data_IF_648503527968
#
_entry.id   IF_648503527968
#
_cell.length_a   1.000
_cell.length_b   1.000
_cell.length_c   1.000
_cell.angle_alpha   90.00
_cell.angle_beta   90.00
_cell.angle_gamma   90.00
#
_symmetry.space_group_name_H-M   'P 1'
#
loop_
_entity.id
_entity.type
_entity.pdbx_description
1 polymer ?
#
# COMPACT_ATOMS: atom_id res chain seq x y z
N UNK A 1 41.43 31.13 -26.47
CA UNK A 1 39.61 31.19 -26.76
C UNK A 1 39.66 29.57 -27.36
N UNK A 2 40.31 28.99 -27.69
CA UNK A 2 40.24 27.41 -27.91
C UNK A 2 40.24 26.54 -27.24
N UNK A 3 41.16 26.40 -25.86
CA UNK A 3 40.69 25.83 -25.00
C UNK A 3 39.73 25.34 -24.02
N UNK A 4 39.14 26.63 -24.43
CA UNK A 4 37.67 26.58 -23.28
C UNK A 4 36.25 26.43 -24.06
N UNK A 5 36.71 25.88 -25.84
CA UNK A 5 35.46 25.53 -26.28
C UNK A 5 35.18 24.10 -26.21
N UNK A 6 36.34 23.63 -26.68
CA UNK A 6 36.33 22.13 -26.38
C UNK A 6 35.31 21.87 -24.67
N UNK A 7 35.96 21.96 -23.51
CA UNK A 7 34.96 21.32 -22.22
C UNK A 7 33.84 21.80 -22.12
N UNK A 8 33.48 23.25 -22.71
CA UNK A 8 32.10 23.75 -22.79
C UNK A 8 31.32 23.33 -23.85
N UNK A 9 31.64 22.87 -25.19
CA UNK A 9 30.67 21.79 -26.15
C UNK A 9 30.60 20.51 -25.11
N UNK A 10 31.50 19.54 -24.34
CA UNK A 10 31.49 18.20 -23.62
C UNK A 10 30.33 18.72 -23.05
N UNK A 11 30.47 19.72 -22.13
CA UNK A 11 29.26 20.24 -20.84
C UNK A 11 28.17 20.44 -21.58
N UNK A 12 27.82 20.40 -22.62
CA UNK A 12 26.84 20.88 -23.62
C UNK A 12 26.31 19.54 -24.20
N UNK A 13 27.11 18.92 -24.77
CA UNK A 13 26.97 17.25 -25.02
C UNK A 13 26.39 16.78 -23.78
N UNK A 14 26.71 16.86 -22.29
CA UNK A 14 26.41 16.00 -21.49
C UNK A 14 24.93 16.52 -20.50
N UNK A 15 25.22 17.54 -20.71
CA UNK A 15 24.05 18.33 -20.50
C UNK A 15 22.57 17.97 -21.48
N UNK A 16 22.59 17.92 -22.88
CA UNK A 16 21.97 17.38 -23.54
C UNK A 16 21.67 16.35 -23.47
N UNK A 17 22.93 15.50 -23.34
CA UNK A 17 22.76 13.67 -23.03
C UNK A 17 22.04 13.11 -22.11
N UNK A 18 21.65 14.49 -20.70
CA UNK A 18 20.97 14.25 -19.54
C UNK A 18 19.54 14.55 -19.27
N UNK A 19 19.47 15.13 -20.19
CA UNK A 19 18.11 15.98 -20.35
C UNK A 19 17.38 15.70 -21.00
N UNK A 20 17.53 15.06 -22.38
CA UNK A 20 17.09 14.61 -23.35
C UNK A 20 17.19 13.70 -23.13
N UNK A 21 18.12 12.37 -22.56
CA UNK A 21 17.85 10.72 -22.45
C UNK A 21 17.32 10.68 -21.19
N UNK A 22 16.68 11.44 -20.61
CA UNK A 22 16.12 11.22 -19.53
C UNK A 22 15.17 11.87 -18.66
N UNK A 23 14.56 12.99 -19.83
CA UNK A 23 13.25 13.97 -19.96
C UNK A 23 11.92 12.88 -19.62
N UNK A 24 11.62 11.63 -20.01
CA UNK A 24 10.90 10.41 -19.85
C UNK A 24 11.17 10.15 -18.74
N UNK A 25 11.93 10.63 -17.85
CA UNK A 25 12.17 10.12 -15.99
C UNK A 25 12.23 11.18 -15.24
N UNK A 26 12.02 12.37 -15.36
CA UNK A 26 11.96 13.33 -14.97
C UNK A 26 10.32 13.63 -14.34
N UNK A 27 10.14 14.32 -13.39
CA UNK A 27 8.91 13.85 -12.61
C UNK A 27 8.25 15.51 -13.20
N UNK A 28 7.13 15.90 -13.32
CA UNK A 28 6.86 17.39 -13.38
C UNK A 28 7.09 17.85 -12.21
N UNK A 29 6.87 19.40 -12.14
CA UNK A 29 6.85 20.31 -10.52
C UNK A 29 5.71 19.59 -10.28
N UNK A 30 4.75 20.08 -10.94
CA UNK A 30 3.40 19.50 -10.53
C UNK A 30 3.04 18.43 -9.53
N UNK A 31 3.37 16.91 -10.34
CA UNK A 31 3.14 16.04 -9.99
C UNK A 31 4.25 15.29 -8.48
N UNK A 32 5.49 16.51 -8.51
CA UNK A 32 5.93 16.38 -7.24
C UNK A 32 5.65 17.17 -6.45
N UNK A 33 5.19 18.41 -6.43
CA UNK A 33 4.57 18.94 -5.18
C UNK A 33 2.81 17.96 -4.84
N UNK A 34 2.16 17.68 -6.02
CA UNK A 34 1.28 16.52 -5.28
C UNK A 34 1.81 15.47 -4.63
N UNK A 35 2.73 14.69 -4.85
CA UNK A 35 3.45 13.90 -3.75
C UNK A 35 3.82 14.38 -2.83
N UNK A 36 4.31 15.83 -2.66
CA UNK A 36 4.68 16.38 -1.42
C UNK A 36 3.67 16.91 -0.65
N UNK A 37 2.61 16.53 -0.57
CA UNK A 37 1.77 17.68 -0.69
C UNK A 37 1.59 17.97 1.15
N UNK A 38 1.68 18.69 1.87
CA UNK A 38 1.97 18.54 3.53
C UNK A 38 0.72 18.36 3.89
N UNK A 39 -1.27 18.90 3.00
CA UNK A 39 -2.17 17.99 3.50
C UNK A 39 -2.44 16.59 3.39
N UNK A 40 -1.54 16.02 2.91
CA UNK A 40 -1.34 14.28 2.82
C UNK A 40 -1.07 14.05 4.28
N UNK A 41 -0.11 14.49 4.66
CA UNK A 41 1.05 14.04 5.87
C UNK A 41 0.26 14.65 7.07
N UNK A 42 -0.51 15.32 6.91
CA UNK A 42 -1.26 15.78 8.22
C UNK A 42 -2.49 15.04 8.31
N UNK A 43 -3.29 14.70 7.24
CA UNK A 43 -4.26 13.72 7.01
C UNK A 43 -3.54 12.83 7.83
N UNK A 44 -2.81 12.22 7.68
CA UNK A 44 -1.73 10.83 8.05
C UNK A 44 -1.90 10.76 9.54
N UNK A 45 -1.34 12.33 9.84
CA UNK A 45 -1.07 12.47 11.30
C UNK A 45 -2.25 12.41 12.27
N UNK A 46 -3.16 12.86 11.32
CA UNK A 46 -4.17 13.32 12.56
C UNK A 46 -5.11 11.96 12.25
N UNK A 47 -5.39 11.24 11.43
CA UNK A 47 -5.57 9.65 11.27
C UNK A 47 -4.62 8.52 12.51
N UNK A 48 -3.56 8.66 12.74
CA UNK A 48 -2.96 8.58 13.84
C UNK A 48 -2.30 8.80 15.04
N UNK A 49 -2.97 10.22 15.68
CA UNK A 49 -3.31 10.82 16.66
C UNK A 49 -4.12 9.72 18.00
N UNK A 50 -3.41 9.81 18.47
CA UNK A 50 -3.75 9.39 19.81
C UNK A 50 -4.15 7.60 19.90
N UNK A 51 -3.91 6.61 18.53
CA UNK A 51 -4.01 5.81 18.27
C UNK A 51 -3.11 4.60 18.83
N UNK A 52 -3.14 4.12 19.67
CA UNK A 52 -2.43 3.35 20.41
C UNK A 52 -2.00 1.54 19.85
N UNK A 53 -3.13 1.14 19.33
CA UNK A 53 -3.15 -0.16 19.09
C UNK A 53 -2.14 -0.19 17.42
N UNK A 54 -2.19 -1.87 17.07
CA UNK A 54 -1.80 -2.10 15.92
C UNK A 54 -2.34 -2.12 14.80
N UNK A 55 -2.84 -1.17 14.00
CA UNK A 55 -3.34 -1.33 13.30
C UNK A 55 -2.67 -0.70 11.67
N UNK A 56 -3.59 -1.57 10.61
CA UNK A 56 -2.57 -0.37 9.24
C UNK A 56 -3.43 0.70 9.11
N UNK A 57 -2.91 1.23 8.07
CA UNK A 57 -3.46 2.55 7.38
C UNK A 57 -3.11 1.98 5.79
N UNK A 58 -4.42 2.64 4.80
CA UNK A 58 -4.71 2.51 3.86
C UNK A 58 -4.43 3.69 2.92
N UNK A 59 -3.86 3.50 2.11
CA UNK A 59 -4.32 4.65 1.02
C UNK A 59 -5.09 4.03 -0.34
N UNK A 60 -6.06 5.06 -0.45
CA UNK A 60 -7.41 5.07 -1.69
C UNK A 60 -7.36 6.74 -2.53
N UNK A 61 -7.38 6.06 -3.86
CA UNK A 61 -7.32 7.88 -4.52
C UNK A 61 -6.91 8.88 -4.58
N UNK A 62 -5.42 8.69 -3.56
CA UNK A 62 -5.22 10.10 -3.04
C UNK A 62 -4.09 11.11 -4.24
N UNK A 63 -3.39 9.97 -5.43
CA UNK A 63 -3.23 10.81 -6.60
C UNK A 63 -3.65 10.67 -7.41
N UNK A 64 -3.93 11.97 -8.26
CA UNK A 64 -4.71 12.29 -8.84
C UNK A 64 -4.52 11.74 -10.38
N UNK A 65 -3.18 11.37 -10.96
CA UNK A 65 -2.87 10.62 -11.83
C UNK A 65 -2.37 9.78 -11.84
N UNK A 66 -1.82 9.29 -10.83
CA UNK A 66 -1.51 7.78 -10.56
C UNK A 66 -2.81 7.13 -9.47
N UNK A 67 -2.70 5.26 -10.41
CA UNK A 67 -3.80 4.98 -9.47
C UNK A 67 -3.28 4.86 -8.18
N UNK A 68 -1.91 4.44 -8.01
CA UNK A 68 -1.48 4.21 -6.75
C UNK A 68 -0.02 4.91 -6.07
N UNK A 69 -0.50 5.16 -4.50
CA UNK A 69 0.26 5.51 -3.71
C UNK A 69 1.13 4.55 -3.10
N UNK A 70 1.33 3.75 -3.82
CA UNK A 70 2.16 2.67 -2.76
C UNK A 70 3.83 3.25 -2.38
N UNK A 71 4.04 2.46 -1.80
CA UNK A 71 5.33 2.93 -0.88
C UNK A 71 5.21 4.56 -0.41
N UNK A 72 4.23 5.04 -0.40
CA UNK A 72 4.31 6.18 0.41
C UNK A 72 3.97 6.03 1.99
N UNK A 73 4.75 6.39 2.42
CA UNK A 73 4.94 6.38 3.96
C UNK A 73 5.13 7.58 4.81
N UNK A 74 4.58 8.30 5.44
CA UNK A 74 5.51 9.41 6.37
C UNK A 74 5.24 9.42 7.85
N UNK A 75 4.87 8.14 8.83
CA UNK A 75 5.47 8.33 9.47
C UNK A 75 5.40 6.57 9.91
N UNK A 76 6.21 6.36 11.09
CA UNK A 76 6.86 4.96 11.16
C UNK A 76 5.69 4.13 11.35
N UNK A 77 4.27 4.37 12.24
CA UNK A 77 3.02 3.80 12.42
C UNK A 77 2.29 3.53 11.08
N UNK A 78 2.84 4.38 10.15
CA UNK A 78 1.91 4.12 8.89
C UNK A 78 2.02 2.42 8.07
N UNK A 79 1.83 1.27 8.76
CA UNK A 79 1.87 0.41 8.01
C UNK A 79 0.82 0.24 7.00
N UNK A 80 0.73 -0.73 5.80
CA UNK A 80 -0.09 -0.41 4.74
C UNK A 80 -0.10 -2.26 4.18
N UNK A 81 -1.13 -2.45 3.74
CA UNK A 81 -1.06 -3.93 3.32
C UNK A 81 -0.70 -3.73 1.43
N UNK A 82 -0.61 -2.54 1.04
CA UNK A 82 -0.61 -2.39 -0.14
C UNK A 82 1.49 -1.89 -0.49
N UNK A 83 1.84 -2.80 -1.37
CA UNK A 83 3.28 -2.28 -1.66
C UNK A 83 4.12 -2.49 -3.32
N UNK A 84 4.64 -1.43 -3.59
CA UNK A 84 4.99 -1.43 -4.80
C UNK A 84 6.52 -2.06 -4.54
N UNK A 85 6.81 -3.42 -5.08
CA UNK A 85 8.35 -4.54 -4.79
C UNK A 85 8.40 -5.12 -6.27
N UNK A 86 9.19 -5.58 -6.90
CA UNK A 86 9.45 -6.49 -7.48
C UNK A 86 9.72 -7.95 -7.08
N UNK A 87 10.54 -8.01 -5.34
CA UNK A 87 10.95 -8.89 -4.20
C UNK A 87 9.19 -9.01 -3.56
N UNK A 88 9.05 -10.02 -3.55
CA UNK A 88 7.45 -10.29 -2.63
C UNK A 88 7.41 -11.55 -2.17
N UNK A 89 6.46 -11.49 -1.02
CA UNK A 89 6.77 -12.89 -0.52
C UNK A 89 5.53 -13.77 -0.93
N UNK A 90 5.82 -14.84 -1.50
CA UNK A 90 5.03 -15.67 -2.79
C UNK A 90 3.58 -16.05 -1.83
N UNK A 91 4.03 -16.15 -0.01
CA UNK A 91 3.24 -17.02 0.49
C UNK A 91 1.40 -16.30 0.89
N UNK A 92 2.28 -14.60 0.91
CA UNK A 92 1.78 -13.68 1.17
C UNK A 92 0.70 -13.11 0.08
N UNK A 93 1.26 -13.37 -1.41
CA UNK A 93 0.84 -13.17 -2.43
C UNK A 93 -0.49 -13.97 -2.42
N UNK A 94 -0.35 -15.73 -2.35
CA UNK A 94 -0.79 -16.73 -2.52
C UNK A 94 -2.26 -16.56 -1.84
N UNK A 95 -1.67 -16.10 -0.27
CA UNK A 95 -3.08 -16.09 0.79
C UNK A 95 -3.81 -14.79 0.36
N UNK A 96 -3.21 -13.71 -0.27
CA UNK A 96 -4.35 -12.41 -0.78
C UNK A 96 -5.34 -12.73 -1.96
N UNK A 97 -4.23 -13.87 -3.02
CA UNK A 97 -5.26 -14.29 -3.95
C UNK A 97 -6.43 -15.51 -3.91
N UNK A 98 -5.78 -16.53 -3.24
CA UNK A 98 -6.47 -17.74 -3.09
C UNK A 98 -7.26 -17.60 -2.11
N UNK A 99 -7.54 -17.27 -0.40
CA UNK A 99 -8.40 -16.76 0.13
C UNK A 99 -9.20 -16.06 -0.23
N UNK A 100 -8.83 -14.50 0.03
CA UNK A 100 -9.92 -13.20 -0.39
C UNK A 100 -10.13 -12.95 -1.52
N UNK A 101 -9.45 -13.85 -2.44
CA UNK A 101 -9.54 -12.67 -3.68
C UNK A 101 -9.86 -11.70 -3.92
N UNK A 102 -8.89 -11.13 -3.24
CA UNK A 102 -8.67 -9.78 -4.00
C UNK A 102 -7.91 -9.65 -5.41
N UNK A 103 -8.25 -8.06 -5.65
CA UNK A 103 -7.93 -7.51 -6.99
C UNK A 103 -6.09 -8.62 -6.89
N UNK A 104 -5.74 -8.31 -8.71
CA UNK A 104 -5.09 -8.86 -9.20
C UNK A 104 -4.14 -7.50 -8.88
N UNK A 105 -2.84 -7.84 -8.63
CA UNK A 105 -1.77 -6.99 -8.64
C UNK A 105 -1.05 -6.58 -9.99
N UNK A 106 -1.31 -5.55 -10.54
CA UNK A 106 -0.89 -4.86 -11.40
C UNK A 106 0.92 -5.02 -11.91
N UNK A 107 1.47 -5.81 -12.42
CA UNK A 107 2.25 -6.61 -13.30
C UNK A 107 3.04 -7.25 -12.11
N UNK A 108 3.27 -8.60 -12.42
CA UNK A 108 4.61 -9.29 -11.31
C UNK A 108 4.06 -9.02 -9.93
N UNK A 109 3.12 -9.64 -9.45
CA UNK A 109 2.72 -9.47 -8.12
C UNK A 109 2.93 -8.03 -7.51
N UNK A 110 3.17 -6.84 -7.97
CA UNK A 110 3.17 -5.40 -7.25
C UNK A 110 2.09 -5.48 -6.77
N UNK A 111 1.04 -5.15 -5.61
CA UNK A 111 0.25 -5.07 -4.91
C UNK A 111 0.06 -3.03 -4.47
N UNK A 112 -0.37 -2.43 -5.63
CA UNK A 112 -0.45 -1.25 -5.88
C UNK A 112 -1.97 -0.51 -5.42
N UNK A 113 -2.44 -1.11 -4.71
CA UNK A 113 -3.37 -0.58 -4.42
C UNK A 113 -4.35 -1.22 -3.12
N UNK A 114 -4.76 -0.20 -2.12
CA UNK A 114 -5.66 -1.39 -1.05
C UNK A 114 -7.11 -2.23 -1.91
N UNK A 115 -7.12 -3.34 -0.87
CA UNK A 115 -8.11 -4.15 -1.42
C UNK A 115 -9.66 -3.41 -0.71
N UNK A 116 -10.24 -3.21 -1.96
CA UNK A 116 -11.72 -3.33 -2.04
C UNK A 116 -12.73 -4.12 -0.86
N UNK A 117 -11.66 -5.15 -0.84
CA UNK A 117 -12.71 -6.61 0.16
C UNK A 117 -12.90 -5.96 1.41
N UNK A 118 -14.08 -5.92 2.07
CA UNK A 118 -14.07 -5.47 3.28
C UNK A 118 -13.18 -6.69 4.35
N UNK A 119 -13.62 -7.69 3.91
CA UNK A 119 -13.31 -8.85 4.92
C UNK A 119 -11.71 -8.99 5.22
N UNK A 120 -11.06 -8.76 4.03
CA UNK A 120 -9.78 -8.95 3.89
C UNK A 120 -9.34 -7.38 4.97
N UNK A 121 -9.91 -6.23 3.89
CA UNK A 121 -9.34 -5.44 5.39
C UNK A 121 -9.46 -5.38 6.85
N UNK A 122 -9.92 -6.03 7.51
CA UNK A 122 -10.84 -6.37 8.52
C UNK A 122 -9.59 -7.29 9.30
N UNK A 123 -9.63 -8.15 8.48
CA UNK A 123 -8.46 -9.76 8.64
C UNK A 123 -7.05 -8.68 8.81
N UNK A 124 -6.63 -7.93 7.92
CA UNK A 124 -5.52 -7.64 7.79
C UNK A 124 -4.99 -6.52 9.10
N UNK A 125 -6.12 -5.84 9.78
CA UNK A 125 -6.12 -4.45 10.46
C UNK A 125 -6.01 -3.40 9.96
N UNK A 126 -6.89 -3.10 8.74
CA UNK A 126 -6.85 -1.90 8.39
C UNK A 126 -8.24 -1.30 9.01
N UNK A 127 -7.33 -0.07 9.75
CA UNK A 127 -8.28 0.58 10.28
C UNK A 127 -8.56 1.98 10.12
N UNK A 128 -7.51 2.51 9.06
CA UNK A 128 -7.66 3.98 8.43
C UNK A 128 -7.61 3.51 7.15
N UNK A 129 -8.65 4.31 6.10
CA UNK A 129 -8.30 4.33 4.93
C UNK A 129 -8.36 5.60 4.40
N UNK A 130 -7.49 5.90 4.20
CA UNK A 130 -7.27 7.66 3.54
C UNK A 130 -7.17 7.89 2.01
N UNK A 131 -7.92 8.84 1.85
CA UNK A 131 -8.27 9.13 0.27
C UNK A 131 -8.52 10.08 0.04
N UNK A 132 -9.05 10.79 -1.08
CA UNK A 132 -9.64 12.24 -1.42
C UNK A 132 -11.08 12.65 -1.40
N UNK A 133 -11.50 13.62 -0.58
CA UNK A 133 -12.70 13.72 -1.07
C UNK A 133 -13.78 13.95 -2.05
N UNK A 134 -15.04 13.44 -2.45
CA UNK A 134 -15.50 13.77 -3.76
C UNK A 134 -14.86 14.99 -4.63
N UNK A 135 -15.01 15.88 -4.27
CA UNK A 135 -14.34 17.34 -4.88
C UNK A 135 -12.95 17.15 -5.07
N UNK A 136 -12.09 16.18 -4.92
CA UNK A 136 -10.72 16.13 -4.75
C UNK A 136 -9.81 17.03 -4.44
N UNK A 137 -10.10 18.02 -3.55
CA UNK A 137 -9.76 18.96 -2.97
C UNK A 137 -9.19 18.77 -1.62
N UNK A 138 -9.67 17.72 -0.59
CA UNK A 138 -8.81 17.37 0.30
C UNK A 138 -8.84 16.35 0.36
N UNK A 139 -8.27 15.50 1.76
CA UNK A 139 -8.29 14.21 2.32
C UNK A 139 -9.46 13.97 3.21
N UNK A 140 -9.83 12.99 3.27
CA UNK A 140 -10.26 12.22 3.77
C UNK A 140 -10.32 10.87 4.87
N UNK A 141 -10.26 10.56 5.73
CA UNK A 141 -10.30 9.33 6.51
C UNK A 141 -11.16 8.54 7.00
N UNK A 142 -11.57 7.66 6.50
CA UNK A 142 -12.87 6.51 6.72
C UNK A 142 -11.87 5.29 7.45
N UNK A 143 -13.05 5.39 9.11
CA UNK A 143 -12.35 4.95 10.09
C UNK A 143 -13.42 3.56 10.32
N UNK A 144 -12.40 2.10 10.00
CA UNK A 144 -13.05 0.79 9.98
C UNK A 144 -13.10 0.25 11.51
N UNK A 145 -14.54 0.80 12.22
CA UNK A 145 -15.02 0.42 13.61
C UNK A 145 -14.73 -0.93 13.85
N UNK A 146 -14.58 -1.93 12.99
CA UNK A 146 -14.54 -3.36 13.41
C UNK A 146 -13.26 -3.87 13.21
N UNK A 147 -12.03 -3.02 12.46
CA UNK A 147 -11.01 -3.67 12.00
C UNK A 147 -10.40 -4.80 13.34
N UNK A 148 -9.68 -5.71 13.49
CA UNK A 148 -8.80 -6.46 14.09
C UNK A 148 -7.70 -5.61 14.32
N UNK A 149 -7.21 -5.97 15.30
CA UNK A 149 -5.80 -5.53 15.50
C UNK A 149 -4.47 -6.69 15.22
N UNK A 150 -3.78 -5.78 14.38
CA UNK A 150 -2.28 -6.59 13.79
C UNK A 150 -2.14 -8.02 14.41
N UNK A 151 -2.29 -7.87 15.67
CA UNK A 151 -2.10 -8.81 16.69
C UNK A 151 -2.64 -9.04 18.16
N UNK A 152 -3.17 -10.16 17.98
CA UNK A 152 -4.73 -10.02 18.99
C UNK A 152 -4.18 -12.27 19.37
N UNK A 153 -4.59 -11.87 20.67
CA UNK A 153 -4.81 -13.77 20.97
C UNK A 153 -5.82 -14.03 21.05
N UNK A 154 -6.17 -15.34 20.65
CA UNK A 154 -7.72 -16.10 21.04
C UNK A 154 -7.26 -17.46 21.31
N UNK A 155 -8.16 -18.26 22.03
CA UNK A 155 -8.15 -19.85 22.29
C UNK A 155 -9.34 -20.83 21.44
N UNK A 156 -9.89 -19.51 19.99
CA UNK A 156 -10.40 -20.63 18.80
C UNK A 156 -9.82 -20.79 18.01
N UNK A 157 -9.51 -21.78 17.76
CA UNK A 157 -8.23 -22.26 16.97
C UNK A 157 -8.57 -23.17 15.90
N UNK A 158 -8.68 -23.92 14.74
CA UNK A 158 -8.81 -24.78 13.98
C UNK A 158 -7.52 -25.27 13.30
N UNK A 159 -7.41 -26.52 13.51
CA UNK A 159 -6.53 -27.48 12.49
C UNK A 159 -6.06 -26.94 11.06
N UNK A 160 -4.86 -26.78 10.43
CA UNK A 160 -4.70 -26.36 9.12
C UNK A 160 -5.37 -27.48 8.32
N UNK A 161 -5.51 -29.15 8.40
CA UNK A 161 -5.91 -29.58 7.71
C UNK A 161 -7.25 -29.54 7.38
N UNK A 162 -8.08 -29.14 8.25
CA UNK A 162 -9.55 -28.47 8.47
C UNK A 162 -9.49 -27.23 7.58
N UNK A 163 -8.81 -26.46 8.17
CA UNK A 163 -8.96 -25.22 7.52
C UNK A 163 -8.81 -25.47 5.39
N UNK A 164 -7.45 -26.43 5.31
CA UNK A 164 -7.62 -26.67 3.50
C UNK A 164 -8.71 -27.08 2.76
N UNK A 165 -9.85 -27.80 3.25
CA UNK A 165 -10.33 -28.50 2.89
C UNK A 165 -11.69 -27.37 2.76
N UNK A 166 -11.64 -26.06 3.33
CA UNK A 166 -12.38 -25.84 3.39
C UNK A 166 -12.60 -24.28 1.68
N UNK A 167 -13.68 -24.34 1.29
CA UNK A 167 -13.65 -23.96 -0.07
C UNK A 167 -14.39 -22.11 0.50
N UNK A 168 -13.33 -21.15 -0.73
CA UNK A 168 -14.41 -19.87 -1.12
C UNK A 168 -15.92 -20.26 -0.61
N UNK A 169 -16.46 -19.61 -0.11
CA UNK A 169 -15.84 -18.24 0.97
C UNK A 169 -16.25 -18.75 2.12
N UNK A 170 -16.03 -20.47 2.81
CA UNK A 170 -16.25 -20.38 3.72
C UNK A 170 -14.25 -20.21 4.60
N UNK A 171 -13.57 -20.19 3.75
CA UNK A 171 -12.67 -20.11 4.71
C UNK A 171 -11.63 -18.67 4.84
N UNK A 172 -12.75 -17.59 4.18
CA UNK A 172 -12.63 -16.47 4.46
C UNK A 172 -12.88 -16.18 6.17
N UNK A 173 -14.40 -16.49 6.01
CA UNK A 173 -15.48 -16.25 7.33
C UNK A 173 -14.75 -17.32 8.35
N UNK A 174 -14.22 -18.14 8.02
CA UNK A 174 -13.82 -19.13 9.54
C UNK A 174 -12.13 -18.44 9.94
N UNK A 175 -11.71 -17.74 8.94
CA UNK A 175 -10.07 -16.84 9.91
C UNK A 175 -10.65 -15.39 10.46
N UNK A 176 -12.06 -15.14 9.89
CA UNK A 176 -12.52 -14.36 11.58
C UNK A 176 -12.85 -14.61 12.17
N UNK A 177 -12.97 -16.03 12.87
CA UNK A 177 -13.48 -16.61 13.77
C UNK A 177 -12.39 -17.39 14.56
N UNK A 178 -11.44 -17.83 13.91
CA UNK A 178 -10.69 -18.99 13.99
C UNK A 178 -9.07 -18.03 13.83
N UNK A 179 -8.14 -19.03 14.81
CA UNK A 179 -6.52 -18.97 14.14
C UNK A 179 -6.67 -20.49 13.66
N UNK A 180 -5.64 -20.27 12.45
CA UNK A 180 -5.50 -21.50 11.76
C UNK A 180 -4.24 -22.14 12.43
N UNK A 181 -3.94 -23.32 13.20
CA UNK A 181 -2.97 -23.97 13.48
C UNK A 181 -2.01 -25.22 12.81
N UNK A 182 -0.90 -24.99 12.84
CA UNK A 182 -0.08 -26.86 12.38
C UNK A 182 -0.35 -27.61 12.72
N UNK A 183 -0.60 -27.85 13.89
CA UNK A 183 -0.84 -29.21 14.81
C UNK A 183 -2.01 -29.47 15.43
N UNK A 184 -2.45 -30.59 14.79
CA UNK A 184 -3.21 -31.57 15.49
C UNK A 184 -2.84 -31.76 17.26
N UNK A 185 -3.22 -31.18 17.83
CA UNK A 185 -3.03 -32.08 19.59
C UNK A 185 -4.38 -32.26 19.53
#
# INVERSE_FOLDING_TARGET
PFLLLVPALVCLMLINHVVNGKAGNLVQKEDYQEITDSAWQDAVRDALDGETGLYRTEQSGVAKKRKDNVNRIWDMRQWTTSVYSSAYNTAYQKFRNNVFQVEQPFRNGLMQSASANPLFQKFMGVKYVIGRSEDGENFTTEVQEAAAPVIYGTNRVIAEKTYQAMKFPYNQTMLMQYAVTGNEK
#
